data_IF_813869552279
#
_entry.id   IF_813869552279
#
_cell.length_a   1.000
_cell.length_b   1.000
_cell.length_c   1.000
_cell.angle_alpha   90.00
_cell.angle_beta   90.00
_cell.angle_gamma   90.00
#
_symmetry.space_group_name_H-M   'P 1'
#
loop_
_entity.id
_entity.type
_entity.pdbx_description
1 polymer ?
#
# COMPACT_ATOMS: atom_id res chain seq x y z
N UNK A 1 4.09 14.60 0.14
CA UNK A 1 2.90 13.97 -0.36
C UNK A 1 1.53 14.54 -0.11
N UNK A 2 1.53 14.01 1.05
CA UNK A 2 0.64 15.51 2.07
C UNK A 2 0.71 16.95 1.93
N UNK A 3 -0.08 17.54 1.87
CA UNK A 3 -0.03 19.18 1.85
C UNK A 3 -0.14 19.33 3.48
N UNK A 4 0.90 20.32 4.59
CA UNK A 4 0.87 20.55 5.51
C UNK A 4 0.75 21.90 5.64
N UNK A 5 -0.15 22.50 6.20
CA UNK A 5 -0.60 24.06 6.20
C UNK A 5 0.20 24.47 7.99
N UNK A 6 1.41 24.90 8.20
CA UNK A 6 1.62 25.38 9.20
C UNK A 6 0.94 26.30 10.23
N UNK A 7 0.97 26.87 11.11
CA UNK A 7 0.98 28.29 11.65
C UNK A 7 -0.39 28.23 11.47
N UNK A 8 -1.31 27.63 11.42
CA UNK A 8 -2.96 27.91 11.56
C UNK A 8 -3.72 28.69 12.90
N UNK A 9 -4.53 30.00 12.69
CA UNK A 9 -5.04 29.84 14.20
C UNK A 9 -6.11 29.15 14.47
N UNK A 10 -6.39 28.65 15.97
CA UNK A 10 -7.54 27.82 15.67
C UNK A 10 -8.38 28.36 15.34
N UNK A 11 -8.95 29.62 15.31
CA UNK A 11 -10.50 30.20 15.08
C UNK A 11 -10.39 30.20 13.85
N UNK A 12 -9.70 30.05 12.53
CA UNK A 12 -9.37 30.00 11.16
C UNK A 12 -10.04 27.95 10.71
N UNK A 13 -9.31 27.24 11.54
CA UNK A 13 -9.42 26.07 11.13
C UNK A 13 -11.07 25.38 10.67
N UNK A 14 -12.07 26.02 11.15
CA UNK A 14 -13.62 25.45 10.51
C UNK A 14 -13.78 26.10 9.09
N UNK A 15 -13.01 27.47 8.99
CA UNK A 15 -12.79 28.04 7.87
C UNK A 15 -12.28 27.23 6.69
N UNK A 16 -11.16 27.34 6.84
CA UNK A 16 -9.98 26.19 6.37
C UNK A 16 -10.36 24.41 5.96
N UNK A 17 -11.02 23.77 7.03
CA UNK A 17 -11.72 22.78 6.72
C UNK A 17 -12.33 22.70 5.52
N UNK A 18 -13.84 23.74 5.70
CA UNK A 18 -14.49 23.33 4.70
C UNK A 18 -14.01 23.63 2.97
N UNK A 19 -12.79 24.89 3.38
CA UNK A 19 -12.36 25.31 2.01
C UNK A 19 -11.55 23.61 1.56
N UNK A 20 -10.84 23.10 2.33
CA UNK A 20 -9.66 21.89 1.87
C UNK A 20 -10.54 20.79 1.85
N UNK A 21 -12.03 21.15 2.27
CA UNK A 21 -13.25 19.96 1.82
C UNK A 21 -13.77 19.92 0.51
N UNK A 22 -14.21 21.26 0.09
CA UNK A 22 -14.47 21.60 -0.88
C UNK A 22 -13.19 21.22 -2.43
N UNK A 23 -11.82 21.38 -2.28
CA UNK A 23 -10.68 20.90 -3.04
C UNK A 23 -10.58 19.23 -2.69
N UNK A 24 -11.15 18.35 -2.27
CA UNK A 24 -11.00 17.12 -2.16
C UNK A 24 -10.03 16.68 -0.92
N UNK A 25 -9.36 17.70 -0.26
CA UNK A 25 -8.49 17.48 0.69
C UNK A 25 -8.57 17.74 2.02
N UNK A 26 -9.63 17.59 2.48
CA UNK A 26 -10.05 16.71 3.79
C UNK A 26 -10.56 15.71 4.13
N UNK A 27 -9.67 14.75 3.68
CA UNK A 27 -10.05 13.00 4.18
C UNK A 27 -9.69 12.81 5.38
N UNK A 28 -10.22 12.19 6.37
CA UNK A 28 -10.21 11.91 8.01
C UNK A 28 -9.13 10.55 7.68
N UNK A 29 -8.04 10.36 7.14
CA UNK A 29 -7.69 8.75 6.83
C UNK A 29 -6.26 8.68 7.01
N UNK A 30 -5.91 10.31 7.77
CA UNK A 30 -4.50 10.03 8.39
C UNK A 30 -4.26 8.54 8.76
N UNK A 31 -2.89 7.85 8.70
CA UNK A 31 -2.38 6.89 9.54
C UNK A 31 -3.49 5.90 8.57
N UNK A 32 -4.34 5.63 8.07
CA UNK A 32 -5.64 4.82 7.57
C UNK A 32 -4.72 4.02 5.92
N UNK A 33 -5.12 2.67 5.66
CA UNK A 33 -4.24 2.60 4.18
C UNK A 33 -4.54 3.17 3.12
N UNK A 34 -5.48 4.27 3.04
CA UNK A 34 -5.58 5.27 1.97
C UNK A 34 -4.71 6.63 2.04
N UNK A 35 -3.72 6.67 3.42
CA UNK A 35 -2.88 7.39 3.62
C UNK A 35 -1.01 6.86 3.35
N UNK A 36 -1.72 6.54 2.19
CA UNK A 36 -0.32 5.89 1.76
C UNK A 36 0.85 6.99 0.92
N UNK A 37 2.41 6.70 1.04
CA UNK A 37 3.00 7.02 0.60
C UNK A 37 3.28 6.39 -0.47
N UNK A 38 2.98 6.94 -1.64
CA UNK A 38 3.81 6.63 -3.14
C UNK A 38 4.39 7.50 -3.86
N UNK A 39 5.89 7.27 -3.96
CA UNK A 39 6.54 8.43 -5.05
C UNK A 39 5.71 8.72 -6.60
N UNK A 40 6.58 9.29 -7.02
CA UNK A 40 5.91 9.57 -8.63
C UNK A 40 5.57 8.53 -9.55
N UNK A 41 6.79 7.49 -9.57
CA UNK A 41 6.85 6.66 -10.19
C UNK A 41 7.20 7.06 -11.85
N UNK A 42 7.10 5.76 -12.75
CA UNK A 42 7.58 6.09 -14.32
C UNK A 42 6.40 7.17 -15.01
N UNK A 43 5.41 7.78 -14.37
CA UNK A 43 4.66 9.15 -14.73
C UNK A 43 5.73 9.90 -14.56
N UNK A 44 6.11 10.33 -13.65
CA UNK A 44 7.12 11.96 -13.65
C UNK A 44 8.44 11.30 -13.24
N UNK A 45 9.17 10.34 -13.23
CA UNK A 45 10.68 10.00 -13.04
C UNK A 45 11.29 8.79 -13.94
N UNK A 46 12.16 9.39 -14.91
CA UNK A 46 13.06 8.81 -15.57
C UNK A 46 13.73 7.56 -15.26
N UNK A 47 14.08 7.25 -13.74
CA UNK A 47 14.42 6.38 -13.07
C UNK A 47 14.15 5.33 -12.74
N UNK A 48 12.22 5.28 -12.44
CA UNK A 48 11.42 4.54 -12.35
C UNK A 48 11.49 3.06 -13.68
N UNK A 49 11.36 2.16 -12.77
CA UNK A 49 10.99 1.25 -13.22
C UNK A 49 9.38 1.01 -13.85
N UNK A 50 8.44 1.09 -12.99
CA UNK A 50 7.59 0.98 -12.80
C UNK A 50 6.36 2.75 -12.51
N UNK A 51 5.29 2.68 -12.89
CA UNK A 51 4.06 3.63 -12.55
C UNK A 51 3.72 3.14 -11.03
N UNK A 52 3.71 4.30 -10.31
CA UNK A 52 2.98 4.26 -8.47
C UNK A 52 1.61 4.72 -8.58
N UNK A 53 1.63 5.96 -9.52
CA UNK A 53 0.48 6.57 -9.14
C UNK A 53 -1.07 5.74 -9.55
N UNK A 54 -1.29 5.50 -10.82
CA UNK A 54 -2.44 4.43 -11.23
C UNK A 54 -2.39 3.50 -10.06
N UNK A 55 -1.48 2.86 -9.64
CA UNK A 55 -1.53 1.67 -8.14
C UNK A 55 -2.14 2.58 -7.26
N UNK A 56 -1.43 3.09 -6.90
CA UNK A 56 -1.98 3.95 -5.80
C UNK A 56 -3.85 4.52 -5.88
N UNK A 57 -4.12 5.12 -7.14
CA UNK A 57 -5.42 6.02 -7.33
C UNK A 57 -6.71 4.41 -7.74
N UNK A 58 -6.12 3.02 -8.13
CA UNK A 58 -6.63 2.26 -8.52
C UNK A 58 -7.28 1.18 -6.34
N UNK A 59 -6.02 1.37 -5.75
CA UNK A 59 -6.40 1.14 -4.31
C UNK A 59 -7.53 1.83 -4.05
N UNK A 60 -7.10 3.21 -3.78
CA UNK A 60 -7.53 4.25 -3.18
C UNK A 60 -9.49 3.98 -3.73
N UNK A 61 -9.82 4.06 -4.94
CA UNK A 61 -10.71 3.94 -5.41
C UNK A 61 -11.66 2.24 -4.83
N UNK A 62 -10.96 1.45 -4.52
CA UNK A 62 -11.50 0.34 -3.96
C UNK A 62 -11.63 0.14 -2.29
N UNK A 63 -10.79 1.37 -1.73
CA UNK A 63 -11.05 1.68 -0.06
C UNK A 63 -11.77 2.80 -0.55
N UNK A 64 -12.94 3.47 -0.73
CA UNK A 64 -13.88 4.63 -0.53
C UNK A 64 -14.16 4.53 0.55
N UNK A 65 -14.75 3.44 1.07
CA UNK A 65 -15.87 3.38 2.64
C UNK A 65 -14.93 3.64 3.67
N UNK A 66 -15.19 5.00 4.34
CA UNK A 66 -14.12 5.32 5.42
C UNK A 66 -14.68 4.17 6.24
N UNK A 67 -15.75 3.59 6.53
CA UNK A 67 -16.34 2.78 7.53
C UNK A 67 -15.38 1.34 7.36
N UNK A 68 -15.08 1.03 6.70
CA UNK A 68 -14.20 -0.38 6.18
C UNK A 68 -12.71 -0.10 6.58
N UNK A 69 -12.49 0.98 6.14
CA UNK A 69 -10.74 1.47 6.04
C UNK A 69 -10.70 1.70 7.85
N UNK A 70 -11.36 2.30 8.45
CA UNK A 70 -11.88 2.16 9.93
C UNK A 70 -11.35 1.43 10.56
N UNK A 71 -12.21 0.28 10.10
CA UNK A 71 -12.38 -1.27 10.58
C UNK A 71 -11.00 -2.01 10.55
N UNK A 72 -10.38 -1.81 9.08
CA UNK A 72 -8.97 -1.85 9.28
C UNK A 72 -7.56 -1.86 10.23
N UNK A 73 -8.37 -0.45 10.56
CA UNK A 73 -7.16 0.12 11.87
C UNK A 73 -6.21 0.93 10.68
N UNK A 74 -4.77 1.48 11.53
CA UNK A 74 -3.59 1.85 11.07
C UNK A 74 -3.03 0.89 10.57
N UNK A 75 -2.67 1.48 9.17
CA UNK A 75 -1.90 0.42 7.87
C UNK A 75 -0.87 1.31 6.96
N UNK A 76 0.37 1.12 7.73
CA UNK A 76 1.08 1.98 6.50
C UNK A 76 1.41 1.09 5.12
N UNK A 77 0.78 1.73 4.02
CA UNK A 77 1.31 1.52 2.54
C UNK A 77 1.74 2.28 1.65
N UNK A 78 3.65 1.78 1.66
CA UNK A 78 4.57 2.81 0.71
C UNK A 78 4.69 1.91 -0.27
N UNK A 79 5.13 2.88 -1.11
CA UNK A 79 5.21 2.35 -2.80
C UNK A 79 5.98 3.43 -3.38
N UNK A 80 6.79 2.25 -3.82
CA UNK A 80 8.18 2.96 -4.78
C UNK A 80 8.37 2.19 -5.93
N UNK A 81 8.45 3.48 -7.06
CA UNK A 81 8.18 2.74 -8.92
C UNK A 81 10.01 2.42 -8.67
N UNK A 82 11.04 2.24 -8.42
CA UNK A 82 12.06 1.15 -8.08
C UNK A 82 13.00 1.18 -7.18
N UNK A 83 13.40 0.47 -7.36
CA UNK A 83 14.82 -0.23 -6.06
C UNK A 83 15.62 1.73 -5.22
N UNK A 84 15.27 3.26 -5.95
CA UNK A 84 15.54 3.93 -5.29
C UNK A 84 14.44 4.32 -3.84
N UNK A 85 13.73 3.45 -3.66
CA UNK A 85 13.27 3.61 -2.70
C UNK A 85 12.02 4.93 -1.87
N UNK A 86 12.15 5.73 -2.56
CA UNK A 86 11.23 7.45 -2.75
C UNK A 86 10.45 7.38 -1.67
N UNK A 87 9.80 6.17 -1.93
CA UNK A 87 8.52 6.16 -1.62
C UNK A 87 8.41 5.12 -0.27
N UNK A 88 10.02 4.73 0.66
CA UNK A 88 10.06 3.75 1.66
C UNK A 88 9.39 2.63 2.01
N UNK A 89 9.30 1.82 0.73
CA UNK A 89 8.60 0.92 0.21
C UNK A 89 8.80 -0.15 1.59
N UNK A 90 10.25 -0.39 1.99
CA UNK A 90 10.77 -1.03 2.57
C UNK A 90 10.09 -0.84 4.03
N UNK A 91 9.79 -0.19 4.61
CA UNK A 91 9.46 -0.37 5.98
C UNK A 91 7.48 0.40 6.24
N UNK A 92 7.13 0.15 5.21
CA UNK A 92 5.26 0.06 5.24
C UNK A 92 5.00 -1.04 5.84
N UNK A 93 3.92 -1.15 6.66
CA UNK A 93 3.45 -2.50 6.79
C UNK A 93 2.95 -3.00 5.39
N UNK A 94 2.75 -2.92 4.38
CA UNK A 94 2.80 -3.15 3.20
C UNK A 94 3.44 -2.51 2.12
N UNK A 95 4.38 -2.92 2.02
CA UNK A 95 5.41 -2.36 0.86
C UNK A 95 4.54 -2.95 -0.58
N UNK A 96 5.08 -1.66 -2.34
CA UNK A 96 5.42 -2.06 -2.66
C UNK A 96 6.31 -1.31 -3.86
N UNK A 97 6.97 -2.12 -4.71
CA UNK A 97 8.20 -1.87 -5.42
C UNK A 97 7.75 -2.36 -6.63
N UNK A 98 8.06 -1.15 -7.79
CA UNK A 98 7.84 -1.32 -8.97
C UNK A 98 9.65 -1.85 -9.47
N UNK A 99 9.53 -2.73 -10.08
CA UNK A 99 10.45 -3.77 -10.90
C UNK A 99 10.30 -3.78 -12.37
N UNK A 100 11.35 -3.91 -12.78
CA UNK A 100 11.54 -4.11 -14.28
C UNK A 100 11.38 -5.74 -14.83
N UNK A 101 11.04 -6.41 -15.54
CA UNK A 101 11.10 -7.36 -16.05
C UNK A 101 11.15 -7.50 -17.69
N UNK A 102 11.91 -7.45 -18.49
CA UNK A 102 11.87 -7.18 -20.17
C UNK A 102 11.03 -6.18 -20.44
N UNK A 103 11.17 -4.88 -19.88
CA UNK A 103 10.51 -4.20 -20.69
C UNK A 103 9.12 -3.87 -20.37
N UNK A 104 8.54 -4.75 -19.29
CA UNK A 104 7.29 -4.95 -18.44
C UNK A 104 7.24 -4.28 -17.09
N UNK A 105 6.59 -3.70 -16.42
CA UNK A 105 6.01 -3.04 -15.31
C UNK A 105 5.51 -4.54 -14.72
N UNK A 106 6.10 -4.57 -13.56
CA UNK A 106 6.20 -5.53 -12.52
C UNK A 106 5.94 -4.78 -10.97
N UNK A 107 5.03 -5.69 -9.97
CA UNK A 107 5.20 -4.88 -8.76
C UNK A 107 5.69 -5.98 -7.44
N UNK A 108 6.74 -6.09 -6.78
CA UNK A 108 7.14 -6.47 -6.00
C UNK A 108 6.08 -6.46 -4.42
N UNK A 109 5.87 -7.38 -3.81
CA UNK A 109 5.20 -6.74 -2.56
C UNK A 109 5.49 -7.27 -1.26
N UNK A 110 5.80 -6.30 -0.87
CA UNK A 110 6.50 -6.79 1.08
C UNK A 110 5.62 -6.90 1.97
N UNK A 111 5.30 -7.63 2.93
CA UNK A 111 4.76 -7.34 4.44
C UNK A 111 5.62 -7.23 5.45
N UNK A 112 5.02 -6.53 6.67
CA UNK A 112 5.97 -6.74 8.02
C UNK A 112 6.63 -5.71 8.16
N UNK A 113 7.14 -4.32 7.39
CA UNK A 113 7.90 -3.51 7.35
C UNK A 113 7.38 -2.61 8.46
N UNK A 114 8.50 -1.82 9.18
CA UNK A 114 8.47 -1.29 9.95
C UNK A 114 9.15 0.24 10.37
N UNK A 115 8.90 1.46 10.34
CA UNK A 115 9.40 2.58 10.27
C UNK A 115 10.51 3.05 11.78
N UNK A 116 10.25 2.05 12.73
CA UNK A 116 10.53 2.52 14.06
C UNK A 116 9.70 3.60 14.95
N UNK A 117 8.37 3.80 14.49
CA UNK A 117 7.66 4.76 15.10
C UNK A 117 6.67 3.88 16.37
N UNK A 118 6.57 4.24 17.34
CA UNK A 118 5.43 4.15 18.30
C UNK A 118 4.69 2.90 17.71
N UNK A 119 4.27 3.28 16.24
CA UNK A 119 2.99 2.68 16.11
C UNK A 119 3.10 1.35 15.35
N UNK A 120 4.36 1.25 14.62
CA UNK A 120 5.13 -0.12 13.93
C UNK A 120 5.67 -1.06 14.49
N UNK A 121 6.40 -0.40 15.91
CA UNK A 121 7.29 -0.55 16.76
C UNK A 121 8.91 -0.42 16.30
N UNK A 122 10.35 -1.64 16.49
CA UNK A 122 11.59 -1.39 16.05
C UNK A 122 11.49 -1.41 14.45
N UNK A 123 12.74 -0.30 13.71
CA UNK A 123 12.38 -0.73 12.37
C UNK A 123 12.90 -1.77 11.60
N UNK A 124 12.10 -2.34 10.77
CA UNK A 124 12.68 -3.31 9.59
C UNK A 124 12.10 -3.33 8.40
N UNK A 125 12.60 -3.94 7.84
CA UNK A 125 12.16 -4.70 6.78
C UNK A 125 10.93 -5.63 6.38
N UNK A 126 9.99 -5.45 5.04
CA UNK A 126 9.33 -6.08 5.07
C UNK A 126 9.72 -7.54 4.08
N UNK A 127 8.76 -8.40 4.81
CA UNK A 127 9.70 -9.75 3.80
C UNK A 127 8.62 -9.54 2.49
N UNK A 128 9.29 -10.24 1.32
CA UNK A 128 8.72 -10.03 -0.44
C UNK A 128 7.61 -11.47 0.23
N UNK A 129 6.60 -11.69 -0.50
CA UNK A 129 5.43 -12.20 -0.51
C UNK A 129 5.19 -13.32 -1.55
N UNK A 130 6.31 -13.13 -2.79
CA UNK A 130 6.18 -13.90 -3.86
C UNK A 130 7.04 -13.59 -5.11
N UNK A 131 6.55 -14.35 -5.78
CA UNK A 131 6.71 -13.94 -7.21
C UNK A 131 6.28 -12.43 -7.51
N UNK A 132 6.70 -10.86 -8.51
CA UNK A 132 6.49 -9.92 -8.73
C UNK A 132 4.92 -10.21 -9.14
N UNK A 133 3.76 -9.49 -9.46
CA UNK A 133 2.74 -9.16 -9.61
C UNK A 133 2.71 -8.11 -10.45
N UNK A 134 1.50 -8.31 -11.85
CA UNK A 134 1.37 -7.23 -13.27
C UNK A 134 0.08 -5.86 -11.98
N UNK A 135 0.43 -5.25 -12.97
CA UNK A 135 -0.55 -3.90 -12.38
C UNK A 135 -2.07 -3.55 -11.94
N UNK A 136 -2.40 -5.05 -13.34
CA UNK A 136 -3.89 -5.09 -13.25
C UNK A 136 -4.23 -6.03 -11.31
N UNK A 137 -2.73 -7.41 -11.03
CA UNK A 137 -3.23 -7.76 -10.05
C UNK A 137 -3.14 -7.39 -8.75
N UNK A 138 -2.22 -6.38 -8.40
CA UNK A 138 -1.81 -5.23 -7.46
C UNK A 138 -3.10 -5.06 -6.41
N UNK A 139 -4.10 -3.96 -6.93
CA UNK A 139 -5.48 -4.15 -6.19
C UNK A 139 -6.19 -5.70 -5.67
N UNK A 140 -5.99 -6.69 -6.30
CA UNK A 140 -6.70 -8.13 -5.73
C UNK A 140 -5.77 -8.44 -4.94
N UNK A 141 -4.12 -8.09 -4.80
CA UNK A 141 -3.36 -8.84 -3.75
C UNK A 141 -3.88 -8.60 -2.79
N UNK A 142 -3.69 -6.79 -2.30
CA UNK A 142 -3.85 -5.82 -1.80
C UNK A 142 -5.33 -6.65 -0.75
N UNK A 143 -6.47 -6.40 -1.71
CA UNK A 143 -7.39 -7.11 -1.18
C UNK A 143 -7.58 -8.64 -0.22
N UNK A 144 -6.74 -9.58 -0.94
CA UNK A 144 -6.93 -10.71 -0.70
C UNK A 144 -5.88 -10.96 0.77
N UNK A 145 -4.55 -9.70 0.86
CA UNK A 145 -4.22 -9.05 2.31
C UNK A 145 -4.98 -9.47 3.16
N UNK A 146 -5.66 -8.04 3.13
CA UNK A 146 -6.90 -7.52 3.88
C UNK A 146 -7.86 -8.36 4.05
N UNK A 147 -8.07 -9.30 3.43
CA UNK A 147 -8.86 -9.97 3.95
C UNK A 147 -8.57 -11.47 4.95
N UNK A 148 -7.53 -11.72 4.30
CA UNK A 148 -6.97 -12.54 5.24
C UNK A 148 -6.46 -11.86 6.74
N UNK A 149 -6.10 -10.85 6.73
CA UNK A 149 -6.25 -10.12 8.44
C UNK A 149 -7.83 -10.32 8.56
N UNK A 150 -8.28 -9.87 8.41
CA UNK A 150 -9.87 -9.75 8.95
C UNK A 150 -10.32 -10.98 9.33
N UNK A 151 -10.07 -12.11 8.55
CA UNK A 151 -10.17 -13.61 8.77
C UNK A 151 -9.53 -13.67 10.30
N UNK A 152 -8.45 -13.34 10.11
CA UNK A 152 -7.32 -14.20 11.26
C UNK A 152 -7.03 -13.48 12.27
N UNK A 153 -7.05 -11.95 12.50
CA UNK A 153 -7.13 -11.03 13.25
C UNK A 153 -7.71 -11.10 14.78
N UNK A 154 -7.13 -10.82 15.99
CA UNK A 154 -8.45 -10.91 17.39
C UNK A 154 -8.97 -9.36 16.89
N UNK A 155 -10.02 -9.24 18.30
CA UNK A 155 -10.76 -8.06 18.72
C UNK A 155 -9.77 -6.84 18.67
N UNK A 156 -9.98 -6.26 17.98
CA UNK A 156 -8.87 -4.50 18.35
C UNK A 156 -7.47 -4.99 17.95
N UNK A 157 -6.99 -6.20 17.37
CA UNK A 157 -5.24 -6.39 16.94
C UNK A 157 -5.21 -5.32 15.37
N UNK A 158 -4.21 -4.95 15.26
CA UNK A 158 -3.79 -4.23 14.28
C UNK A 158 -2.94 -5.39 13.26
N UNK A 159 -3.08 -4.42 12.16
CA UNK A 159 -2.21 -5.50 10.95
C UNK A 159 -1.19 -6.01 11.54
N UNK A 160 0.08 -5.07 11.65
CA UNK A 160 1.24 -5.30 12.01
C UNK A 160 1.20 -6.63 13.15
N UNK A 161 0.88 -6.47 14.37
CA UNK A 161 0.50 -7.82 14.77
C UNK A 161 0.28 -8.94 14.66
N UNK A 162 -1.30 -8.34 14.12
CA UNK A 162 -1.49 -9.73 14.01
C UNK A 162 -0.67 -10.64 12.69
N UNK A 163 -0.17 -9.76 11.70
CA UNK A 163 1.00 -10.73 10.81
C UNK A 163 2.11 -10.97 11.46
N UNK A 164 3.09 -10.36 12.66
CA UNK A 164 3.61 -11.11 13.80
C UNK A 164 3.40 -12.04 14.55
N UNK A 165 2.03 -11.88 14.99
CA UNK A 165 1.66 -13.35 15.82
C UNK A 165 0.99 -13.99 14.43
N UNK A 166 0.73 -14.18 13.48
CA UNK A 166 0.42 -15.28 12.58
C UNK A 166 1.39 -16.00 11.63
N UNK A 167 2.27 -14.81 11.23
CA UNK A 167 3.51 -15.16 10.58
C UNK A 167 2.95 -14.78 8.93
N UNK A 168 4.02 -14.92 8.11
CA UNK A 168 3.97 -14.65 6.05
C UNK A 168 3.24 -15.67 5.86
N UNK A 169 2.49 -16.64 6.13
CA UNK A 169 2.61 -17.88 5.02
C UNK A 169 1.40 -17.95 4.76
N UNK A 170 0.26 -17.73 5.43
CA UNK A 170 -1.37 -17.46 5.13
C UNK A 170 -1.86 -16.09 4.18
N UNK A 171 -0.72 -15.18 4.50
CA UNK A 171 -0.95 -13.97 3.95
C UNK A 171 -0.11 -13.77 2.22
N UNK A 172 0.83 -14.54 2.53
CA UNK A 172 1.63 -14.95 1.04
C UNK A 172 0.72 -15.96 0.22
N UNK A 173 -0.35 -17.24 0.46
CA UNK A 173 -0.93 -17.87 -0.17
C UNK A 173 -2.29 -17.10 -0.40
N UNK A 174 -2.63 -16.55 0.28
CA UNK A 174 -3.65 -15.57 -0.17
C UNK A 174 -3.10 -14.81 -1.18
N UNK A 175 -1.95 -14.11 -1.17
CA UNK A 175 -1.50 -12.95 -2.01
C UNK A 175 -1.01 -14.10 -3.62
N UNK A 176 -1.05 -15.08 -3.48
CA UNK A 176 -0.56 -16.05 -4.87
C UNK A 176 -1.81 -16.29 -5.49
N UNK A 177 -2.68 -16.90 -4.11
CA UNK A 177 -4.02 -16.96 -4.79
C UNK A 177 -4.96 -15.80 -5.47
N UNK A 178 -4.35 -14.75 -5.68
CA UNK A 178 -4.94 -13.68 -6.04
C UNK A 178 -4.57 -13.33 -7.55
N UNK A 179 -3.75 -14.23 -8.00
CA UNK A 179 -3.23 -14.35 -9.20
C UNK A 179 -3.98 -14.41 -10.70
N UNK A 180 -4.02 -13.47 -11.64
CA UNK A 180 -4.60 -13.84 -12.51
C UNK A 180 -4.52 -15.09 -13.38
N UNK A 181 -5.29 -15.85 -13.86
CA UNK A 181 -5.03 -17.19 -14.65
C UNK A 181 -4.45 -16.96 -15.91
N UNK A 182 -5.09 -16.32 -16.21
CA UNK A 182 -4.77 -15.92 -18.04
C UNK A 182 -3.29 -15.51 -17.99
N UNK A 183 -2.57 -15.14 -17.57
CA UNK A 183 -1.15 -14.79 -17.65
C UNK A 183 -0.11 -15.34 -17.38
N UNK A 184 -0.51 -16.51 -16.58
CA UNK A 184 0.23 -17.87 -16.12
C UNK A 184 0.71 -18.10 -17.82
N UNK A 185 -0.44 -18.75 -18.82
CA UNK A 185 -0.40 -19.11 -19.90
C UNK A 185 0.22 -18.26 -21.11
N UNK A 186 0.48 -16.96 -20.99
CA UNK A 186 1.44 -16.14 -22.02
C UNK A 186 2.47 -16.44 -21.44
N UNK A 187 3.25 -17.00 -20.40
CA UNK A 187 4.49 -16.71 -20.00
C UNK A 187 4.70 -18.71 -20.14
N UNK A 188 4.05 -19.28 -20.31
CA UNK A 188 4.27 -20.79 -20.64
C UNK A 188 4.50 -21.60 -22.04
N UNK A 189 4.02 -19.82 -23.02
CA UNK A 189 4.16 -19.97 -24.56
C UNK A 189 5.50 -19.16 -25.04
N UNK A 190 6.09 -19.25 -24.26
CA UNK A 190 7.42 -18.27 -24.66
C UNK A 190 8.75 -19.07 -24.17
N UNK A 191 8.69 -20.11 -23.54
CA UNK A 191 9.51 -21.22 -23.45
C UNK A 191 9.06 -22.30 -24.28
#
# INVERSE_FOLDING_TARGET
QNLALPWVHETDLPALYEQAKALGLAQPNIGLLTDMIACPGGDFCALANARSLPIAAAITERYQDLDEVFDLGPIDLHMSGCINSCGHHHSGHIGILGVDKDGKEWYQITLGGADGTRLSGPALAGKVVGPSFTASEVPDVIEAVLTTFRALRKPGEFFIDALRRIGHDPFKDAANGARHPKQAQEEAITE
#
